data_IF_990316900719
#
_entry.id   IF_990316900719
#
_cell.length_a   1.000
_cell.length_b   1.000
_cell.length_c   1.000
_cell.angle_alpha   90.00
_cell.angle_beta   90.00
_cell.angle_gamma   90.00
#
_symmetry.space_group_name_H-M   'P 1'
#
loop_
_entity.id
_entity.type
_entity.pdbx_description
1 polymer ?
#
# COMPACT_ATOMS: atom_id res chain seq x y z
N UNK A 1 23.10 -66.03 -54.63
CA UNK A 1 21.99 -65.94 -55.01
C UNK A 1 21.40 -66.11 -53.36
N UNK A 2 20.61 -64.36 -53.07
CA UNK A 2 19.75 -64.69 -52.28
C UNK A 2 19.41 -63.14 -51.39
N UNK A 3 18.48 -62.33 -52.51
CA UNK A 3 18.20 -61.04 -52.30
C UNK A 3 17.57 -60.95 -50.57
N UNK A 4 17.96 -59.98 -49.88
CA UNK A 4 17.62 -59.73 -48.30
C UNK A 4 16.90 -57.97 -48.58
N UNK A 5 15.43 -57.86 -48.31
CA UNK A 5 15.23 -56.58 -48.12
C UNK A 5 15.58 -55.58 -46.95
N UNK A 6 16.26 -53.98 -47.11
CA UNK A 6 16.04 -53.22 -46.51
C UNK A 6 15.05 -53.25 -45.50
N UNK A 7 15.62 -52.80 -44.39
CA UNK A 7 14.82 -52.19 -43.46
C UNK A 7 14.41 -50.81 -43.47
N UNK A 8 13.52 -50.18 -43.73
CA UNK A 8 13.32 -48.79 -43.65
C UNK A 8 13.10 -48.55 -42.07
N UNK A 9 14.09 -47.88 -41.27
CA UNK A 9 13.33 -46.87 -40.16
C UNK A 9 12.62 -45.72 -40.44
N UNK A 10 11.67 -45.68 -40.00
CA UNK A 10 11.27 -44.07 -39.88
C UNK A 10 11.44 -43.58 -38.90
N UNK A 11 12.04 -42.76 -38.59
CA UNK A 11 12.25 -41.98 -37.59
C UNK A 11 10.76 -41.17 -37.37
N UNK A 12 10.08 -41.41 -36.09
CA UNK A 12 9.11 -40.73 -35.68
C UNK A 12 9.53 -39.74 -34.85
N UNK A 13 9.89 -38.30 -35.14
CA UNK A 13 10.31 -37.45 -34.97
C UNK A 13 8.89 -36.82 -33.72
N UNK A 14 9.09 -36.95 -32.51
CA UNK A 14 7.96 -36.24 -31.51
C UNK A 14 8.40 -34.81 -31.46
N UNK A 15 7.43 -34.19 -31.55
CA UNK A 15 6.77 -32.73 -31.86
C UNK A 15 7.04 -32.67 -30.18
N UNK A 16 7.59 -31.86 -29.17
CA UNK A 16 7.24 -31.55 -27.48
C UNK A 16 6.55 -30.52 -27.73
N UNK A 17 5.72 -30.06 -28.18
CA UNK A 17 4.65 -29.01 -27.70
C UNK A 17 4.79 -28.20 -26.10
N UNK A 18 6.24 -27.51 -25.95
CA UNK A 18 6.17 -27.05 -24.83
C UNK A 18 4.53 -25.90 -24.51
N UNK A 19 3.86 -26.32 -23.67
CA UNK A 19 2.95 -25.44 -23.24
C UNK A 19 3.42 -24.78 -22.42
N UNK A 20 3.60 -23.51 -22.29
CA UNK A 20 4.17 -22.47 -21.81
C UNK A 20 3.33 -21.92 -20.73
N UNK A 21 3.23 -22.54 -19.23
CA UNK A 21 2.08 -21.80 -18.47
C UNK A 21 2.96 -20.24 -18.27
N UNK A 22 1.72 -19.69 -18.91
CA UNK A 22 2.00 -18.24 -18.73
C UNK A 22 1.80 -18.05 -16.95
N UNK A 23 2.60 -17.68 -15.85
CA UNK A 23 2.08 -17.57 -14.40
C UNK A 23 1.68 -16.16 -14.83
N UNK A 24 0.37 -16.22 -14.61
CA UNK A 24 -0.41 -14.72 -14.11
C UNK A 24 -0.03 -14.28 -12.78
N UNK A 25 1.42 -13.83 -12.73
CA UNK A 25 1.60 -12.79 -11.46
C UNK A 25 0.49 -11.89 -11.38
N UNK A 26 0.52 -11.75 -10.60
CA UNK A 26 -1.04 -10.82 -10.46
C UNK A 26 0.28 -9.64 -9.97
N UNK A 27 0.26 -8.97 -10.69
CA UNK A 27 0.58 -7.54 -10.45
C UNK A 27 -0.42 -7.09 -9.30
N UNK A 28 0.11 -6.86 -8.82
CA UNK A 28 -1.10 -6.31 -6.95
C UNK A 28 -0.95 -4.57 -7.79
N UNK A 29 -2.35 -4.23 -7.90
CA UNK A 29 -2.23 -3.16 -8.33
C UNK A 29 -1.70 -2.37 -7.16
N UNK A 30 -0.54 -1.82 -7.44
CA UNK A 30 0.28 -0.59 -6.06
C UNK A 30 -1.20 0.44 -6.39
N UNK A 31 -1.90 0.68 -5.54
CA UNK A 31 -3.15 1.88 -5.38
C UNK A 31 -2.10 3.51 -5.89
N UNK A 32 -2.47 4.27 -6.40
CA UNK A 32 -1.59 5.41 -7.32
C UNK A 32 -0.81 6.15 -5.89
N UNK A 33 -2.15 6.53 -5.03
CA UNK A 33 -1.35 6.97 -3.70
C UNK A 33 -0.53 6.53 -2.68
N UNK A 34 -0.26 5.05 -3.02
CA UNK A 34 0.46 4.56 -2.26
C UNK A 34 1.90 5.07 -2.54
N UNK A 35 2.02 4.70 -4.23
CA UNK A 35 3.26 5.94 -4.94
C UNK A 35 3.45 6.54 -4.64
N UNK A 36 2.36 7.90 -4.48
CA UNK A 36 2.40 9.46 -4.25
C UNK A 36 3.14 9.53 -2.87
N UNK A 37 2.93 9.09 -2.35
CA UNK A 37 3.67 9.23 -0.86
C UNK A 37 5.01 8.81 -0.50
N UNK A 38 5.41 7.47 -1.27
CA UNK A 38 6.57 7.41 -1.36
C UNK A 38 7.21 6.32 -0.08
N UNK A 39 5.73 5.75 0.29
CA UNK A 39 5.92 4.92 1.77
C UNK A 39 4.88 3.65 1.34
N UNK A 40 5.13 2.91 2.10
CA UNK A 40 4.85 1.45 2.38
C UNK A 40 3.38 1.28 3.70
N UNK A 41 1.90 1.04 2.90
CA UNK A 41 0.95 0.99 3.48
C UNK A 41 0.73 -0.14 4.88
N UNK A 42 1.66 -0.95 4.67
CA UNK A 42 1.89 -2.56 5.60
C UNK A 42 2.44 -1.31 7.03
N UNK A 43 3.78 -1.02 6.32
CA UNK A 43 4.64 -0.38 7.68
C UNK A 43 3.80 0.54 7.84
N UNK A 44 2.59 1.98 7.07
CA UNK A 44 2.40 2.57 7.71
C UNK A 44 1.37 2.51 8.59
N UNK A 45 0.48 1.08 8.58
CA UNK A 45 -0.33 0.37 9.50
C UNK A 45 0.57 0.20 10.64
N UNK A 46 1.71 -0.62 10.58
CA UNK A 46 2.17 -0.84 11.71
C UNK A 46 2.84 0.35 12.98
N UNK A 47 3.50 1.86 12.26
CA UNK A 47 3.55 2.67 12.70
C UNK A 47 2.06 3.27 13.29
N UNK A 48 1.33 3.06 12.42
CA UNK A 48 -0.16 3.90 13.69
C UNK A 48 -0.33 3.19 14.59
N UNK A 49 -0.14 1.92 14.41
CA UNK A 49 -0.15 0.81 16.06
C UNK A 49 0.77 1.51 16.87
N UNK A 50 2.14 1.50 16.89
CA UNK A 50 3.11 1.48 17.63
C UNK A 50 3.00 2.88 18.05
N UNK A 51 2.24 3.54 17.47
CA UNK A 51 2.65 5.53 17.64
C UNK A 51 0.70 5.87 18.49
N UNK A 52 0.18 4.58 18.73
CA UNK A 52 -1.43 4.91 19.00
C UNK A 52 -1.93 5.60 19.07
N UNK A 53 -2.02 6.05 17.43
CA UNK A 53 -2.84 6.91 16.74
C UNK A 53 -4.21 6.66 17.10
N UNK A 54 -4.81 4.87 17.00
CA UNK A 54 -6.00 4.58 17.78
C UNK A 54 -6.44 5.00 18.70
N UNK A 55 -5.51 5.64 19.59
CA UNK A 55 -6.28 5.96 21.27
C UNK A 55 -6.96 7.43 20.64
N UNK A 56 -6.70 8.00 19.86
CA UNK A 56 -7.87 9.21 19.21
C UNK A 56 -8.35 8.86 17.79
N UNK A 57 -8.27 8.46 17.06
CA UNK A 57 -8.32 8.22 15.82
C UNK A 57 -9.47 6.54 15.75
N UNK A 58 -10.68 6.58 15.65
CA UNK A 58 -10.94 5.42 14.63
C UNK A 58 -10.61 5.29 13.05
N UNK A 59 -9.79 4.48 13.08
CA UNK A 59 -8.86 4.32 12.21
C UNK A 59 -9.23 2.40 11.13
N UNK A 60 -9.73 2.03 9.93
CA UNK A 60 -10.50 1.01 9.55
C UNK A 60 -8.90 0.00 9.48
N UNK A 61 -9.55 -0.89 9.47
CA UNK A 61 -8.11 -2.32 9.45
C UNK A 61 -6.97 -2.09 10.53
N UNK A 62 -7.00 -1.24 11.59
CA UNK A 62 -5.98 -1.14 12.98
C UNK A 62 -6.77 -1.69 13.57
N UNK A 63 -5.93 -3.04 14.87
CA UNK A 63 -6.77 -3.57 15.77
C UNK A 63 -6.90 -2.32 16.71
N UNK A 64 -7.70 -2.19 17.61
CA UNK A 64 -8.17 -1.15 18.54
C UNK A 64 -7.98 0.04 18.11
N UNK A 65 -8.06 0.19 17.47
CA UNK A 65 -8.31 1.79 16.91
C UNK A 65 -9.33 2.06 16.47
N UNK A 66 -9.92 2.36 17.21
CA UNK A 66 -11.73 3.06 17.88
C UNK A 66 -11.71 4.46 18.68
N UNK A 67 -10.67 5.10 18.70
CA UNK A 67 -11.00 6.46 19.49
C UNK A 67 -11.60 7.11 18.84
N UNK A 68 -12.38 8.11 19.77
CA UNK A 68 -13.27 9.38 19.24
C UNK A 68 -12.75 10.53 19.71
N UNK A 69 -11.74 10.94 20.32
CA UNK A 69 -11.56 11.79 20.31
C UNK A 69 -11.11 12.77 18.93
N UNK A 70 -10.45 12.73 17.90
CA UNK A 70 -10.14 12.54 16.68
C UNK A 70 -11.16 12.91 15.51
N UNK A 71 -11.11 13.06 14.47
CA UNK A 71 -12.10 12.48 13.59
C UNK A 71 -11.72 11.20 13.38
N UNK A 72 -13.69 10.31 12.38
CA UNK A 72 -12.86 9.14 12.14
C UNK A 72 -11.73 8.97 10.81
N UNK A 73 -10.67 8.05 10.60
CA UNK A 73 -9.58 8.39 9.31
C UNK A 73 -10.62 7.18 8.03
N UNK A 74 -11.65 6.65 8.34
CA UNK A 74 -12.42 6.13 7.49
C UNK A 74 -12.77 6.91 6.23
N UNK A 75 -12.42 5.83 5.25
CA UNK A 75 -12.18 6.88 3.85
C UNK A 75 -11.40 8.25 3.46
N UNK A 76 -10.52 8.28 3.71
CA UNK A 76 -9.57 9.25 3.89
C UNK A 76 -9.15 9.41 2.49
N UNK A 77 -9.08 9.03 1.62
CA UNK A 77 -8.25 9.02 0.27
C UNK A 77 -9.40 9.88 -0.50
N UNK A 78 -10.69 10.24 -0.15
CA UNK A 78 -11.84 10.85 -0.94
C UNK A 78 -11.94 12.23 0.15
N UNK A 79 -11.27 12.57 1.15
CA UNK A 79 -11.17 13.41 1.93
C UNK A 79 -10.74 14.77 0.68
N UNK A 80 -11.48 16.24 0.85
CA UNK A 80 -10.53 17.34 -0.07
C UNK A 80 -9.88 17.78 0.58
N UNK A 81 -9.78 17.90 2.48
CA UNK A 81 -8.49 18.63 3.38
C UNK A 81 -8.60 17.41 4.43
N UNK A 82 -6.59 18.24 4.49
CA UNK A 82 -6.36 17.37 5.77
C UNK A 82 -6.13 18.30 7.09
N UNK A 83 -6.78 17.77 8.00
CA UNK A 83 -7.21 18.72 9.15
C UNK A 83 -8.21 19.75 8.74
N UNK A 84 -8.80 19.98 7.94
CA UNK A 84 -9.85 20.82 7.28
C UNK A 84 -8.98 22.20 6.99
N UNK A 85 -7.87 21.94 6.49
CA UNK A 85 -7.17 23.33 6.65
C UNK A 85 -6.17 23.13 5.33
N UNK A 86 -5.48 21.99 5.34
CA UNK A 86 -4.88 21.74 3.87
C UNK A 86 -4.95 20.85 2.69
N UNK A 87 -5.47 21.49 1.51
CA UNK A 87 -5.23 20.37 0.36
C UNK A 87 -5.04 18.93 0.91
N UNK A 88 -6.00 18.09 0.61
CA UNK A 88 -5.63 16.61 0.90
C UNK A 88 -4.46 16.49 -0.12
N UNK A 89 -3.18 16.32 -0.22
CA UNK A 89 -1.87 16.02 -0.82
C UNK A 89 -1.24 15.08 -0.27
N UNK A 90 -0.28 14.09 -0.99
CA UNK A 90 0.16 13.71 0.07
C UNK A 90 1.66 14.28 0.96
N UNK A 91 2.06 15.46 0.13
CA UNK A 91 2.76 15.93 1.00
C UNK A 91 2.21 16.57 2.13
N UNK A 92 1.43 17.62 1.96
CA UNK A 92 0.40 18.13 3.08
C UNK A 92 0.23 16.92 4.15
N UNK A 93 -0.22 15.80 3.96
CA UNK A 93 -0.47 14.90 4.78
C UNK A 93 0.60 14.57 5.65
N UNK A 94 1.90 14.11 4.98
CA UNK A 94 3.22 14.34 5.48
C UNK A 94 3.68 15.04 6.27
N UNK A 95 3.22 16.48 5.95
CA UNK A 95 3.93 17.62 6.89
C UNK A 95 3.27 17.92 8.27
N UNK A 96 1.42 17.83 7.64
CA UNK A 96 0.65 17.27 8.73
C UNK A 96 0.67 16.26 10.23
N UNK A 97 1.26 15.19 9.47
CA UNK A 97 1.51 14.13 10.05
C UNK A 97 2.82 14.02 11.61
N UNK A 98 3.52 14.88 10.88
CA UNK A 98 5.32 15.68 11.38
C UNK A 98 5.19 16.34 12.25
N UNK A 99 4.56 17.45 11.87
CA UNK A 99 4.30 18.71 12.82
C UNK A 99 3.53 19.03 12.78
N UNK A 100 2.13 18.44 13.34
CA UNK A 100 0.42 19.34 13.49
C UNK A 100 0.76 20.99 14.26
N UNK A 101 0.99 21.10 15.02
CA UNK A 101 1.18 22.38 15.93
C UNK A 101 1.94 23.60 14.95
N UNK A 102 3.10 23.01 14.22
CA UNK A 102 3.25 23.81 12.96
C UNK A 102 2.48 24.63 12.35
N UNK A 103 1.41 23.69 11.74
CA UNK A 103 0.54 23.85 10.55
C UNK A 103 -0.67 24.67 11.33
N UNK A 104 -1.30 24.26 12.78
CA UNK A 104 -2.22 24.74 13.42
C UNK A 104 -1.80 24.43 15.31
N UNK A 105 -1.96 25.88 15.70
CA UNK A 105 -1.28 26.10 17.02
C UNK A 105 -1.83 25.21 18.08
N UNK A 106 -3.44 25.42 17.89
CA UNK A 106 -4.32 25.13 18.29
C UNK A 106 -4.78 23.79 18.45
N UNK A 107 -4.24 22.60 17.41
CA UNK A 107 -4.80 21.32 17.29
C UNK A 107 -4.49 20.86 18.71
N UNK A 108 -5.18 19.74 18.62
CA UNK A 108 -5.40 18.53 19.81
C UNK A 108 -4.19 17.65 19.77
N UNK A 109 -4.51 17.37 18.35
CA UNK A 109 -3.01 16.38 17.34
C UNK A 109 -2.12 16.59 18.20
N UNK A 110 -1.31 15.41 19.29
CA UNK A 110 0.48 15.73 19.36
C UNK A 110 1.40 15.80 17.94
N UNK A 111 2.65 16.26 18.42
CA UNK A 111 3.31 15.61 17.74
C UNK A 111 4.21 14.39 18.12
N UNK A 112 4.24 13.07 17.56
CA UNK A 112 4.26 11.96 17.64
C UNK A 112 5.42 11.68 17.46
N UNK A 113 6.93 12.60 16.99
CA UNK A 113 8.32 12.34 16.73
C UNK A 113 8.05 11.35 15.67
N UNK A 114 7.02 11.07 14.84
CA UNK A 114 7.29 10.69 12.93
C UNK A 114 8.71 11.05 12.50
N UNK A 115 9.36 9.99 12.02
CA UNK A 115 10.55 10.68 10.89
C UNK A 115 9.95 10.68 9.59
N UNK A 116 10.28 11.34 8.69
CA UNK A 116 9.55 11.45 7.16
C UNK A 116 9.63 10.09 6.26
N UNK A 117 10.36 9.32 6.59
CA UNK A 117 9.86 7.84 5.95
C UNK A 117 8.66 6.82 6.79
N UNK A 118 8.61 7.46 8.27
CA UNK A 118 7.79 6.74 9.18
C UNK A 118 5.99 7.54 8.44
N UNK A 119 6.16 8.75 8.32
CA UNK A 119 5.21 9.70 7.85
C UNK A 119 4.70 9.38 6.71
N UNK A 120 5.55 9.52 5.86
CA UNK A 120 5.04 8.50 4.13
C UNK A 120 5.03 7.32 4.70
N UNK A 121 4.70 6.60 4.96
CA UNK A 121 3.69 5.03 5.66
C UNK A 121 3.06 5.29 6.19
N UNK A 122 2.67 5.86 6.88
CA UNK A 122 1.51 6.28 7.60
C UNK A 122 0.60 7.08 6.38
N UNK A 123 0.77 7.95 5.49
CA UNK A 123 0.55 8.57 4.44
C UNK A 123 -0.45 7.52 3.50
N UNK A 124 0.77 6.56 3.36
CA UNK A 124 0.56 5.45 2.35
C UNK A 124 -0.77 4.63 2.60
N UNK A 125 -0.75 3.89 4.13
CA UNK A 125 -1.82 3.36 4.67
C UNK A 125 -3.23 4.27 4.59
N UNK A 126 -3.45 5.61 5.09
CA UNK A 126 -3.96 6.08 5.14
C UNK A 126 -5.18 6.56 3.69
N UNK A 127 -4.36 6.71 2.88
CA UNK A 127 -4.54 6.90 1.34
C UNK A 127 -5.38 5.33 0.57
N UNK A 128 -4.81 4.72 1.45
CA UNK A 128 -5.65 2.97 1.05
C UNK A 128 -7.15 3.10 1.74
N UNK A 129 -7.30 3.85 2.61
CA UNK A 129 -9.12 3.89 3.27
C UNK A 129 -9.98 4.48 1.90
N UNK A 130 -10.65 3.82 1.21
CA UNK A 130 -11.50 4.12 0.57
C UNK A 130 -13.13 4.17 1.15
#
# INVERSE_FOLDING_TARGET
MSNGPALVMASAAALFAATSLASCQGSGATRPYGVASGGYARSGRDAIQSRHCGACHDIPGVVGAYGVVGPSLDAFSRRTFVAGLLPNTPQNLVRWLREPQRIDPLTAMPTLGLDEQEAKNVAAYLYSLE
#
